data_IF_397698755829
#
_entry.id   IF_397698755829
#
_cell.length_a   1.000
_cell.length_b   1.000
_cell.length_c   1.000
_cell.angle_alpha   90.00
_cell.angle_beta   90.00
_cell.angle_gamma   90.00
#
_symmetry.space_group_name_H-M   'P 1'
#
loop_
_entity.id
_entity.type
_entity.pdbx_description
1 polymer ?
#
# COMPACT_ATOMS: atom_id res chain seq x y z
N UNK A 1 19.44 -29.86 6.74
CA UNK A 1 19.52 -28.48 6.36
C UNK A 1 18.98 -27.77 7.21
N UNK A 2 19.20 -26.63 8.59
CA UNK A 2 18.70 -25.61 9.18
C UNK A 2 17.84 -24.93 8.30
N UNK A 3 16.52 -25.40 8.00
CA UNK A 3 15.43 -23.97 7.30
C UNK A 3 15.80 -23.31 8.47
N UNK A 4 16.27 -21.93 8.16
CA UNK A 4 16.05 -20.57 8.71
C UNK A 4 14.82 -20.35 8.21
N UNK A 5 13.84 -20.30 9.37
CA UNK A 5 12.59 -20.36 9.18
C UNK A 5 12.62 -18.58 9.55
N UNK A 6 13.18 -17.80 8.62
CA UNK A 6 12.86 -16.17 8.55
C UNK A 6 11.27 -16.20 8.64
N UNK A 7 11.29 -15.82 10.18
CA UNK A 7 9.64 -15.46 10.17
C UNK A 7 9.76 -13.96 9.45
N UNK A 8 9.27 -13.48 7.88
CA UNK A 8 8.96 -12.43 7.22
C UNK A 8 7.89 -11.62 8.09
N UNK A 9 8.72 -10.65 9.19
CA UNK A 9 7.44 -10.54 10.16
C UNK A 9 6.72 -8.76 8.74
N UNK A 10 5.99 -9.21 8.37
CA UNK A 10 4.86 -8.69 7.53
C UNK A 10 4.29 -7.37 8.26
N UNK A 11 4.52 -5.97 7.39
CA UNK A 11 4.17 -4.83 7.70
C UNK A 11 2.45 -5.05 7.63
N UNK A 12 1.67 -5.25 8.81
CA UNK A 12 0.63 -5.12 8.51
C UNK A 12 0.23 -3.91 8.74
N UNK A 13 0.72 -2.73 9.42
CA UNK A 13 0.17 -1.11 9.06
C UNK A 13 0.39 -0.94 7.95
N UNK A 14 1.39 -1.47 7.20
CA UNK A 14 1.43 -0.40 6.15
C UNK A 14 0.36 -1.27 4.79
N UNK A 15 0.04 -2.27 4.88
CA UNK A 15 -0.81 -3.16 4.47
C UNK A 15 -2.45 -2.63 4.66
N UNK A 16 -2.40 -2.13 6.08
CA UNK A 16 -4.02 -1.91 6.39
C UNK A 16 -3.80 0.08 5.88
N UNK A 17 -3.20 0.18 6.05
CA UNK A 17 -3.06 1.60 5.49
C UNK A 17 -3.54 1.76 3.96
N UNK A 18 -2.50 1.02 3.23
CA UNK A 18 -2.62 0.47 1.55
C UNK A 18 -4.40 0.47 1.43
N UNK A 19 -4.95 -1.12 2.07
CA UNK A 19 -6.25 -0.94 1.74
C UNK A 19 -7.52 0.35 2.32
N UNK A 20 -7.17 0.81 3.56
CA UNK A 20 -7.62 1.90 3.85
C UNK A 20 -7.44 2.98 2.50
N UNK A 21 -6.73 3.31 1.89
CA UNK A 21 -6.39 4.41 0.95
C UNK A 21 -7.77 4.09 -0.28
N UNK A 22 -7.18 2.80 -0.71
CA UNK A 22 -7.60 2.00 -1.89
C UNK A 22 -9.49 1.98 -1.59
N UNK A 23 -10.08 1.86 -0.52
CA UNK A 23 -11.74 2.23 0.04
C UNK A 23 -11.43 3.24 -0.27
N UNK A 24 -10.84 4.72 0.68
CA UNK A 24 -11.42 5.79 0.32
C UNK A 24 -11.02 6.27 -0.79
N UNK A 25 -10.31 6.11 -1.81
CA UNK A 25 -9.95 6.31 -2.88
C UNK A 25 -11.72 6.17 -4.14
N UNK A 26 -11.97 4.69 -3.83
CA UNK A 26 -12.80 4.20 -4.48
C UNK A 26 -14.21 5.02 -3.80
N UNK A 27 -14.21 5.19 -2.62
CA UNK A 27 -15.42 6.04 -2.44
C UNK A 27 -15.47 7.54 -3.28
N UNK A 28 -14.54 8.08 -2.95
CA UNK A 28 -14.50 9.87 -3.40
C UNK A 28 -14.01 9.39 -5.30
N UNK A 29 -13.90 8.74 -5.95
CA UNK A 29 -14.27 8.25 -7.02
C UNK A 29 -15.65 8.26 -7.27
N UNK A 30 -16.23 7.91 -6.66
CA UNK A 30 -17.76 7.60 -6.89
C UNK A 30 -18.88 8.73 -6.48
N UNK A 31 -18.07 9.69 -5.54
CA UNK A 31 -18.63 10.78 -5.03
C UNK A 31 -18.57 11.97 -5.92
N UNK A 32 -16.92 11.95 -6.10
CA UNK A 32 -16.61 13.51 -7.20
C UNK A 32 -15.95 13.11 -7.96
N UNK A 33 -15.79 11.54 -8.53
CA UNK A 33 -14.80 11.24 -9.85
C UNK A 33 -13.05 11.42 -9.34
N UNK A 34 -12.50 10.89 -9.99
CA UNK A 34 -10.84 11.37 -10.22
C UNK A 34 -10.25 12.58 -10.41
N UNK A 35 -10.51 13.55 -11.03
CA UNK A 35 -10.20 14.94 -11.37
C UNK A 35 -9.89 16.10 -10.24
N UNK A 36 -10.47 15.27 -8.97
CA UNK A 36 -10.42 16.51 -7.59
C UNK A 36 -9.05 16.91 -6.95
N UNK A 37 -8.58 17.26 -6.31
CA UNK A 37 -7.09 17.55 -5.75
C UNK A 37 -7.65 17.16 -4.92
N UNK A 38 -7.73 16.39 -3.65
CA UNK A 38 -7.98 15.30 -3.12
C UNK A 38 -7.87 13.96 -3.66
N UNK A 39 -8.90 13.32 -4.43
CA UNK A 39 -8.29 12.05 -4.92
C UNK A 39 -6.77 11.77 -6.19
N UNK A 40 -6.34 12.64 -6.69
CA UNK A 40 -5.22 12.44 -7.31
C UNK A 40 -4.18 13.04 -5.80
N UNK A 41 -3.93 13.53 -4.50
CA UNK A 41 -2.97 13.58 -3.86
C UNK A 41 -3.54 11.69 -2.92
N UNK A 42 -4.44 11.78 -2.78
CA UNK A 42 -4.90 9.87 -2.38
C UNK A 42 -3.71 9.34 -2.90
N UNK A 43 -4.21 9.26 -4.31
CA UNK A 43 -3.84 8.28 -5.48
C UNK A 43 -2.42 8.20 -5.34
N UNK A 44 -1.46 9.41 -5.14
CA UNK A 44 0.27 9.67 -5.51
C UNK A 44 0.35 8.90 -3.95
N UNK A 45 -0.55 8.93 -2.84
CA UNK A 45 -0.08 8.93 -1.26
C UNK A 45 -0.48 7.34 -1.64
N UNK A 46 -1.48 6.58 -2.41
CA UNK A 46 -1.54 5.13 -2.73
C UNK A 46 -0.14 4.34 -3.14
N UNK A 47 0.55 5.30 -4.05
CA UNK A 47 1.48 4.66 -4.94
C UNK A 47 2.68 4.42 -4.16
N UNK A 48 3.37 5.67 -3.39
CA UNK A 48 4.34 5.63 -2.61
C UNK A 48 4.08 4.56 -1.77
N UNK A 49 3.02 4.25 -1.23
CA UNK A 49 2.26 3.39 -0.32
C UNK A 49 2.85 1.50 -0.79
N UNK A 50 2.16 1.81 -1.82
CA UNK A 50 2.37 0.37 -3.12
C UNK A 50 3.95 0.29 -3.13
N UNK A 51 4.85 1.32 -3.89
CA UNK A 51 6.23 0.77 -3.71
C UNK A 51 7.06 0.73 -2.23
N UNK A 52 6.53 1.41 -1.10
CA UNK A 52 7.16 0.88 0.18
C UNK A 52 7.05 -0.74 0.41
N UNK A 53 5.60 -1.04 0.20
CA UNK A 53 5.13 -2.72 0.02
C UNK A 53 6.47 -3.31 -0.57
N UNK A 54 6.58 -2.96 -1.84
CA UNK A 54 7.40 -3.73 -2.90
C UNK A 54 8.72 -3.67 -2.28
N UNK A 55 9.33 -2.51 -2.55
CA UNK A 55 10.71 -2.90 -1.46
C UNK A 55 10.68 -3.68 -0.53
N UNK A 56 9.92 -3.27 0.76
CA UNK A 56 9.99 -4.48 1.65
C UNK A 56 9.70 -6.32 1.38
N UNK A 57 9.27 -6.41 0.11
CA UNK A 57 9.53 -7.42 -0.46
C UNK A 57 10.34 -8.00 -1.25
N UNK A 58 11.06 -7.14 -2.07
CA UNK A 58 12.16 -6.83 -2.84
C UNK A 58 13.39 -7.83 -1.62
N UNK A 59 13.13 -6.93 -0.29
CA UNK A 59 14.45 -7.01 0.72
C UNK A 59 14.05 -8.84 1.44
N UNK A 60 13.00 -8.87 1.15
CA UNK A 60 12.79 -10.06 2.26
C UNK A 60 13.25 -11.08 0.88
N UNK A 61 13.44 -11.14 0.25
CA UNK A 61 13.61 -11.88 -1.11
C UNK A 61 15.28 -12.05 -1.23
N UNK A 62 16.18 -11.35 -0.83
CA UNK A 62 17.47 -11.35 -0.79
C UNK A 62 18.47 -11.61 0.83
#
# INVERSE_FOLDING_TARGET
MKTNKLTQIENKKLLMDIVGLKIKLSELFNQTGPNTSEYISLSIKLDCLMNEYFNEKIEQLI
#
